data_IF_882697337183
#
_entry.id   IF_882697337183
#
_cell.length_a   1.000
_cell.length_b   1.000
_cell.length_c   1.000
_cell.angle_alpha   90.00
_cell.angle_beta   90.00
_cell.angle_gamma   90.00
#
_symmetry.space_group_name_H-M   'P 1'
#
loop_
_entity.id
_entity.type
_entity.pdbx_description
1 polymer ?
#
# COMPACT_ATOMS: atom_id res chain seq x y z
N UNK A 1 45.14 48.22 -27.00
CA UNK A 1 43.78 48.43 -26.25
C UNK A 1 43.71 49.03 -25.04
N UNK A 2 43.30 49.97 -24.70
CA UNK A 2 43.35 50.92 -23.78
C UNK A 2 42.95 49.63 -22.12
N UNK A 3 43.36 50.11 -21.35
CA UNK A 3 43.07 49.80 -19.95
C UNK A 3 42.14 49.47 -19.20
N UNK A 4 41.12 50.73 -19.39
CA UNK A 4 39.89 50.71 -18.92
C UNK A 4 39.00 49.74 -19.99
N UNK A 5 39.40 49.36 -21.07
CA UNK A 5 38.81 48.46 -21.76
C UNK A 5 38.93 46.38 -21.33
N UNK A 6 40.52 46.55 -20.97
CA UNK A 6 40.82 45.48 -20.27
C UNK A 6 39.85 45.31 -19.03
N UNK A 7 39.67 45.87 -18.16
CA UNK A 7 39.61 45.86 -16.96
C UNK A 7 37.44 45.70 -17.35
N UNK A 8 37.18 46.33 -18.18
CA UNK A 8 35.55 45.79 -18.62
C UNK A 8 35.29 44.13 -19.14
N UNK A 9 36.39 43.71 -19.63
CA UNK A 9 36.41 42.32 -20.34
C UNK A 9 36.78 41.74 -19.12
N UNK A 10 37.27 41.84 -18.06
CA UNK A 10 38.06 40.70 -16.96
C UNK A 10 36.56 40.89 -16.36
N UNK A 11 35.81 42.42 -15.69
CA UNK A 11 34.86 41.79 -15.03
C UNK A 11 33.53 41.36 -15.98
N UNK A 12 33.13 41.87 -16.72
CA UNK A 12 32.22 40.74 -17.76
C UNK A 12 32.66 39.01 -17.38
N UNK A 13 33.98 38.76 -17.76
CA UNK A 13 34.21 37.35 -17.50
C UNK A 13 33.59 36.55 -16.07
N UNK A 14 34.25 37.50 -15.14
CA UNK A 14 34.14 37.26 -13.40
C UNK A 14 32.77 36.87 -13.57
N UNK A 15 31.66 38.07 -13.74
CA UNK A 15 30.01 37.64 -13.81
C UNK A 15 29.65 36.85 -14.35
N UNK A 16 29.95 36.67 -15.82
CA UNK A 16 29.46 35.17 -16.10
C UNK A 16 29.91 34.03 -15.70
N UNK A 17 30.83 33.76 -15.34
CA UNK A 17 32.04 32.92 -14.09
C UNK A 17 30.80 32.47 -13.03
N UNK A 18 30.83 33.72 -12.04
CA UNK A 18 29.66 33.56 -11.27
C UNK A 18 28.37 33.09 -11.25
N UNK A 19 27.88 33.85 -12.55
CA UNK A 19 26.77 33.52 -12.60
C UNK A 19 26.26 31.92 -13.15
N UNK A 20 27.66 31.69 -14.24
CA UNK A 20 27.49 30.14 -14.51
C UNK A 20 27.60 29.11 -13.20
N UNK A 21 28.61 29.70 -11.91
CA UNK A 21 28.68 28.73 -10.70
C UNK A 21 27.24 28.89 -9.98
N UNK A 22 26.67 29.67 -9.72
CA UNK A 22 25.19 30.41 -9.07
C UNK A 22 23.85 29.16 -10.07
N UNK A 23 23.91 29.49 -10.67
CA UNK A 23 23.01 28.33 -11.69
C UNK A 23 23.11 27.03 -11.80
N UNK A 24 24.87 26.79 -11.69
CA UNK A 24 24.99 24.99 -10.88
C UNK A 24 24.70 24.68 -9.81
N UNK A 25 24.95 25.18 -9.10
CA UNK A 25 24.28 25.18 -7.65
C UNK A 25 22.95 24.79 -7.42
N UNK A 26 22.02 26.01 -8.04
CA UNK A 26 20.74 25.99 -7.75
C UNK A 26 20.43 24.31 -8.58
N UNK A 27 20.72 24.51 -9.61
CA UNK A 27 20.26 23.15 -10.25
C UNK A 27 21.21 22.09 -9.38
N UNK A 28 21.86 21.68 -9.37
CA UNK A 28 22.40 20.67 -8.27
C UNK A 28 21.32 20.62 -6.69
N UNK A 29 21.33 21.53 -6.09
CA UNK A 29 20.69 21.43 -5.25
C UNK A 29 19.00 21.12 -5.86
N UNK A 30 18.29 21.30 -6.86
CA UNK A 30 17.24 20.97 -7.06
C UNK A 30 17.03 19.25 -7.68
N UNK A 31 18.46 18.53 -8.12
CA UNK A 31 18.30 17.38 -8.12
C UNK A 31 18.85 16.42 -6.98
N UNK A 32 19.51 17.36 -5.99
CA UNK A 32 19.29 16.79 -4.95
C UNK A 32 17.99 16.49 -3.81
N UNK A 33 16.97 16.97 -4.55
CA UNK A 33 15.79 17.22 -3.46
C UNK A 33 14.89 16.58 -4.27
N UNK A 34 15.13 15.83 -5.05
CA UNK A 34 14.11 14.85 -6.10
C UNK A 34 14.41 13.89 -5.11
N UNK A 35 13.00 13.25 -4.55
CA UNK A 35 12.75 12.33 -3.89
C UNK A 35 13.10 10.92 -5.00
N UNK A 36 14.42 10.30 -4.33
CA UNK A 36 15.20 9.07 -4.56
C UNK A 36 13.90 8.31 -5.15
N UNK A 37 13.50 8.05 -7.08
CA UNK A 37 12.16 6.96 -7.02
C UNK A 37 13.31 5.78 -7.21
N UNK A 38 12.58 5.03 -5.55
CA UNK A 38 13.31 3.56 -5.57
C UNK A 38 12.41 2.66 -6.47
N UNK A 39 13.30 1.44 -7.39
CA UNK A 39 12.62 1.17 -8.38
C UNK A 39 11.32 0.29 -7.78
N UNK A 40 10.50 -0.34 -9.00
CA UNK A 40 9.10 -0.58 -8.31
C UNK A 40 9.03 -2.17 -7.17
N UNK A 41 10.06 -3.24 -7.94
CA UNK A 41 10.61 -4.11 -7.71
C UNK A 41 11.21 -4.30 -6.19
N UNK A 42 12.02 -3.23 -5.80
CA UNK A 42 12.07 -3.31 -4.25
C UNK A 42 11.18 -2.45 -3.06
N UNK A 43 10.26 -1.75 -4.13
CA UNK A 43 9.35 -1.14 -2.73
C UNK A 43 8.13 -1.87 -2.74
N UNK A 44 8.30 -2.97 -3.48
CA UNK A 44 7.44 -4.57 -3.44
C UNK A 44 8.17 -5.50 -2.51
N UNK A 45 9.29 -5.66 -2.68
CA UNK A 45 10.38 -6.40 -1.98
C UNK A 45 10.05 -5.65 -0.53
N UNK A 46 9.87 -4.12 -0.41
CA UNK A 46 9.85 -3.91 1.06
C UNK A 46 8.59 -3.89 1.38
N UNK A 47 7.47 -3.55 1.04
CA UNK A 47 6.13 -4.11 1.46
C UNK A 47 5.91 -5.42 2.40
N UNK A 48 6.34 -6.05 1.55
CA UNK A 48 6.58 -7.88 1.61
C UNK A 48 7.19 -8.31 2.76
N UNK A 49 8.29 -7.75 3.09
CA UNK A 49 9.26 -7.66 4.50
C UNK A 49 8.92 -6.91 5.06
N UNK A 50 8.15 -5.95 5.36
CA UNK A 50 7.58 -4.99 6.56
C UNK A 50 6.23 -5.38 7.23
N UNK A 51 5.59 -6.15 6.15
CA UNK A 51 3.96 -6.90 6.58
C UNK A 51 4.23 -7.34 7.56
N UNK A 52 3.26 -7.40 8.90
CA UNK A 52 3.45 -8.29 9.99
C UNK A 52 2.12 -8.25 10.77
N UNK A 53 1.68 -8.98 11.52
CA UNK A 53 0.73 -9.20 12.16
C UNK A 53 0.42 -8.47 13.54
N UNK A 54 -0.47 -7.68 13.05
CA UNK A 54 -0.78 -6.38 14.26
C UNK A 54 -2.20 -6.64 14.98
N UNK A 55 -2.11 -6.73 16.46
CA UNK A 55 -3.39 -6.75 16.65
C UNK A 55 -3.65 -5.89 17.91
N UNK A 56 -3.15 -4.82 18.00
CA UNK A 56 -3.59 -3.71 18.99
C UNK A 56 -3.82 -2.27 18.00
N UNK A 57 -4.64 -1.74 18.49
CA UNK A 57 -4.97 -0.66 17.21
C UNK A 57 -4.99 0.46 18.26
N UNK A 58 -4.90 2.10 16.51
CA UNK A 58 -5.59 3.28 17.49
C UNK A 58 -6.59 3.42 16.97
N UNK A 59 -7.15 4.52 17.46
CA UNK A 59 -8.68 4.40 17.52
C UNK A 59 -8.93 5.64 16.02
N UNK A 60 -7.98 5.46 15.43
CA UNK A 60 -7.70 6.43 14.17
C UNK A 60 -9.07 5.77 13.13
N UNK A 61 -9.89 6.36 12.59
CA UNK A 61 -10.60 5.63 11.75
C UNK A 61 -10.26 5.22 10.20
N UNK A 62 -10.42 3.87 9.53
CA UNK A 62 -10.37 3.79 8.65
C UNK A 62 -11.65 4.27 7.57
N UNK A 63 -11.47 4.79 6.10
CA UNK A 63 -12.33 5.69 5.43
C UNK A 63 -12.86 3.97 4.46
N UNK A 64 -14.31 4.39 4.15
CA UNK A 64 -14.95 3.64 3.27
C UNK A 64 -13.80 2.80 2.07
N UNK A 65 -13.35 4.30 1.20
CA UNK A 65 -12.31 4.26 0.31
C UNK A 65 -11.47 3.52 0.42
N UNK A 66 -10.49 3.45 1.91
CA UNK A 66 -9.89 2.67 2.13
C UNK A 66 -10.02 0.98 1.91
N UNK A 67 -11.03 0.65 2.91
CA UNK A 67 -11.65 -0.43 3.14
C UNK A 67 -12.22 -1.09 1.24
N UNK A 68 -12.61 0.04 0.47
CA UNK A 68 -12.79 -0.79 -0.73
C UNK A 68 -11.31 -0.73 -1.75
N UNK A 69 -10.16 -0.26 -1.02
CA UNK A 69 -9.14 -0.62 -1.81
C UNK A 69 -8.48 -1.84 -1.47
N UNK A 70 -8.77 -2.16 -0.11
CA UNK A 70 -8.56 -3.11 -0.16
C UNK A 70 -8.82 -4.75 -0.45
N UNK A 71 -10.49 -4.31 -0.32
CA UNK A 71 -11.16 -5.06 -0.99
C UNK A 71 -11.34 -5.60 -2.50
N UNK A 72 -10.45 -4.35 -3.12
CA UNK A 72 -10.24 -4.54 -4.51
C UNK A 72 -8.85 -5.32 -4.93
N UNK A 73 -7.67 -5.14 -4.16
CA UNK A 73 -6.42 -5.67 -3.43
C UNK A 73 -7.00 -7.18 -3.55
N UNK A 74 -7.68 -7.65 -2.57
CA UNK A 74 -8.06 -9.20 -2.32
C UNK A 74 -8.70 -9.80 -3.82
N UNK A 75 -9.58 -8.79 -4.32
CA UNK A 75 -10.03 -9.80 -5.90
C UNK A 75 -8.96 -9.75 -6.98
N UNK A 76 -8.09 -8.82 -7.21
CA UNK A 76 -6.59 -9.38 -7.65
C UNK A 76 -6.19 -10.39 -7.52
N UNK A 77 -6.43 -11.01 -6.26
CA UNK A 77 -6.00 -12.45 -6.24
C UNK A 77 -6.03 -13.19 -7.26
N UNK A 78 -4.91 -14.38 -8.04
CA UNK A 78 -5.01 -15.64 -8.83
C UNK A 78 -6.00 -16.40 -8.14
N UNK A 79 -6.96 -17.21 -8.89
CA UNK A 79 -7.72 -18.39 -8.43
C UNK A 79 -7.71 -19.44 -9.46
N UNK A 80 -7.67 -20.79 -8.63
CA UNK A 80 -7.52 -22.20 -9.51
C UNK A 80 -8.83 -21.83 -10.60
N UNK A 81 -8.27 -22.11 -12.31
CA UNK A 81 -9.55 -21.99 -13.25
C UNK A 81 -10.10 -20.46 -13.12
N UNK A 82 -9.97 -19.33 -12.85
CA UNK A 82 -10.48 -18.34 -12.51
C UNK A 82 -11.79 -18.35 -11.97
N UNK A 83 -12.02 -19.59 -11.06
CA UNK A 83 -13.78 -19.64 -10.89
C UNK A 83 -13.98 -18.31 -9.68
N UNK A 84 -12.71 -17.78 -8.92
CA UNK A 84 -13.19 -16.20 -7.85
C UNK A 84 -14.38 -16.74 -7.06
N UNK A 85 -13.94 -17.81 -6.10
CA UNK A 85 -15.15 -18.35 -5.24
C UNK A 85 -15.24 -17.46 -3.64
N UNK A 86 -14.99 -16.35 -3.87
CA UNK A 86 -14.43 -15.58 -2.89
C UNK A 86 -15.93 -14.55 -2.75
N UNK A 87 -16.28 -14.27 -1.46
CA UNK A 87 -17.17 -13.13 -1.17
C UNK A 87 -16.52 -12.57 0.40
N UNK A 88 -16.50 -10.88 0.38
CA UNK A 88 -16.18 -10.05 1.20
C UNK A 88 -17.07 -9.50 2.10
N UNK A 89 -17.09 -9.46 3.21
CA UNK A 89 -18.31 -9.22 3.93
C UNK A 89 -17.41 -7.89 5.22
N UNK A 90 -17.83 -6.71 4.64
CA UNK A 90 -16.87 -5.49 5.44
C UNK A 90 -17.68 -5.10 6.25
N UNK A 91 -17.07 -4.88 7.43
CA UNK A 91 -17.90 -4.84 9.05
C UNK A 91 -17.14 -3.86 9.77
N UNK A 92 -17.82 -2.93 9.76
CA UNK A 92 -17.45 -1.18 10.00
C UNK A 92 -18.27 -0.76 11.51
N UNK A 93 -19.41 -1.69 11.85
CA UNK A 93 -20.22 -1.47 13.04
C UNK A 93 -19.24 -1.86 14.15
N UNK A 94 -19.38 -1.15 14.82
CA UNK A 94 -18.63 -1.24 16.44
C UNK A 94 -19.25 -2.34 17.24
N UNK A 95 -20.85 -2.27 17.39
CA UNK A 95 -21.33 -2.80 18.00
C UNK A 95 -21.33 -4.71 17.63
N UNK A 96 -21.19 -4.84 16.31
CA UNK A 96 -21.23 -5.97 15.48
C UNK A 96 -20.02 -6.51 15.96
N UNK A 97 -18.82 -5.82 15.74
CA UNK A 97 -17.51 -6.41 15.70
C UNK A 97 -17.33 -6.73 17.53
N UNK A 98 -17.73 -5.95 18.18
CA UNK A 98 -17.77 -6.23 19.91
C UNK A 98 -18.32 -7.99 20.24
N UNK A 99 -19.37 -7.74 19.52
CA UNK A 99 -20.27 -9.35 19.35
C UNK A 99 -19.31 -10.15 19.09
N UNK A 100 -18.53 -10.18 17.80
CA UNK A 100 -17.56 -11.31 17.16
C UNK A 100 -16.75 -11.14 18.00
N UNK A 101 -16.18 -10.56 18.73
CA UNK A 101 -15.04 -10.30 19.69
C UNK A 101 -15.59 -11.48 20.93
N UNK A 102 -16.45 -11.20 21.54
CA UNK A 102 -17.04 -12.11 22.60
C UNK A 102 -17.40 -13.81 22.05
N UNK A 103 -17.59 -13.47 20.75
CA UNK A 103 -17.81 -14.76 20.48
C UNK A 103 -16.45 -15.91 19.89
N UNK A 104 -15.46 -15.28 19.73
CA UNK A 104 -14.08 -15.73 18.97
C UNK A 104 -12.95 -15.18 19.37
N UNK A 105 -12.73 -16.66 20.90
CA UNK A 105 -11.85 -16.44 21.63
C UNK A 105 -10.52 -15.70 20.99
N UNK A 106 -10.00 -16.11 20.23
CA UNK A 106 -8.58 -16.19 18.94
C UNK A 106 -9.01 -14.80 18.28
N UNK A 107 -9.86 -13.97 18.13
CA UNK A 107 -10.25 -12.72 17.65
C UNK A 107 -10.85 -11.64 18.70
N UNK A 108 -10.04 -11.54 20.02
CA UNK A 108 -10.31 -10.24 20.96
C UNK A 108 -10.00 -9.70 20.28
N UNK A 109 -9.01 -8.80 19.10
CA UNK A 109 -8.57 -7.59 18.91
C UNK A 109 -9.55 -7.03 18.09
N UNK A 110 -10.90 -8.11 17.68
CA UNK A 110 -11.57 -6.91 16.74
C UNK A 110 -12.63 -5.94 18.18
N UNK A 111 -12.76 -6.01 19.09
CA UNK A 111 -13.09 -5.44 19.64
C UNK A 111 -12.64 -3.90 19.85
N UNK A 112 -11.58 -3.58 19.70
CA UNK A 112 -10.72 -2.46 19.41
C UNK A 112 -10.20 -1.95 17.96
N UNK A 113 -10.80 -2.96 17.21
CA UNK A 113 -10.45 -2.81 15.47
C UNK A 113 -11.22 -1.50 14.57
N UNK A 114 -11.23 -1.36 14.05
CA UNK A 114 -11.41 -0.12 13.41
C UNK A 114 -12.56 -0.78 12.17
N UNK A 115 -12.52 -1.35 11.78
CA UNK A 115 -13.09 -2.50 10.75
C UNK A 115 -12.93 -4.14 10.71
N UNK A 116 -13.26 -4.63 9.95
CA UNK A 116 -13.19 -6.14 9.63
C UNK A 116 -13.35 -6.58 8.83
N UNK A 117 -12.51 -7.15 7.60
CA UNK A 117 -13.34 -8.25 6.33
C UNK A 117 -13.20 -9.25 6.70
N UNK A 118 -14.41 -10.29 6.43
CA UNK A 118 -14.22 -11.77 6.49
C UNK A 118 -14.50 -12.27 4.97
N UNK A 119 -13.29 -12.74 4.60
CA UNK A 119 -13.29 -13.25 3.38
C UNK A 119 -13.74 -14.62 3.54
N UNK A 120 -14.90 -15.43 2.89
CA UNK A 120 -15.93 -16.52 2.85
C UNK A 120 -15.47 -17.05 1.23
N UNK A 121 -15.40 -18.39 1.55
CA UNK A 121 -15.62 -19.45 0.05
C UNK A 121 -17.12 -19.25 -0.23
N UNK A 122 -17.39 -19.07 -1.25
CA UNK A 122 -18.79 -19.24 -2.19
C UNK A 122 -18.50 -20.64 -2.24
N UNK A 123 -19.36 -21.42 -2.04
CA UNK A 123 -19.23 -22.78 -2.09
C UNK A 123 -20.77 -22.93 -3.37
N UNK A 124 -21.64 -22.24 -3.75
CA UNK A 124 -22.17 -22.05 -5.01
C UNK A 124 -21.34 -22.24 -6.49
N UNK A 125 -20.09 -21.77 -5.98
CA UNK A 125 -19.28 -21.68 -7.22
C UNK A 125 -18.97 -23.08 -7.76
N UNK A 126 -19.10 -23.58 -8.77
CA UNK A 126 -19.09 -25.23 -8.87
C UNK A 126 -17.25 -24.84 -9.84
N UNK A 127 -17.04 -25.82 -9.86
CA UNK A 127 -15.95 -26.50 -11.12
C UNK A 127 -16.30 -26.94 -11.69
N UNK A 128 -15.52 -27.84 -12.99
CA UNK A 128 -16.26 -27.96 -14.08
C UNK A 128 -17.08 -29.66 -13.97
N UNK A 129 -16.23 -29.92 -12.90
CA UNK A 129 -17.37 -31.31 -12.34
C UNK A 129 -18.39 -31.17 -11.97
N UNK A 130 -18.77 -30.01 -11.66
CA UNK A 130 -20.47 -29.89 -10.90
C UNK A 130 -19.99 -29.80 -9.58
N UNK A 131 -18.88 -29.79 -8.90
CA UNK A 131 -18.72 -29.52 -7.45
C UNK A 131 -17.78 -28.17 -7.03
N UNK A 132 -18.27 -27.86 -5.07
CA UNK A 132 -17.86 -26.91 -5.10
C UNK A 132 -16.21 -26.98 -5.43
N UNK A 133 -16.00 -25.19 -6.01
CA UNK A 133 -14.08 -25.10 -6.15
C UNK A 133 -13.76 -26.00 -5.02
N UNK A 134 -12.55 -26.97 -5.44
CA UNK A 134 -11.65 -27.74 -3.99
C UNK A 134 -10.73 -26.84 -3.44
N UNK A 135 -10.37 -25.43 -4.59
CA UNK A 135 -9.25 -24.45 -4.16
C UNK A 135 -9.36 -23.37 -3.48
N UNK A 136 -10.74 -23.18 -3.46
CA UNK A 136 -11.85 -22.58 -2.27
C UNK A 136 -10.96 -21.36 -1.19
N UNK A 137 -10.32 -22.62 -0.48
CA UNK A 137 -9.41 -22.73 0.31
C UNK A 137 -8.06 -21.26 0.12
N UNK A 138 -7.42 -22.30 -0.47
CA UNK A 138 -6.24 -21.35 -1.20
C UNK A 138 -6.63 -20.27 -1.72
N UNK A 139 -7.83 -20.13 -2.56
CA UNK A 139 -8.20 -18.70 -3.64
C UNK A 139 -8.44 -17.97 -2.45
N UNK A 140 -9.08 -18.21 -1.24
CA UNK A 140 -9.51 -16.79 -0.42
C UNK A 140 -8.28 -16.83 0.19
N UNK A 141 -7.15 -17.63 0.64
CA UNK A 141 -5.85 -17.45 1.40
C UNK A 141 -4.89 -16.35 0.42
N UNK A 142 -5.16 -16.58 -0.60
CA UNK A 142 -4.49 -15.99 -1.87
C UNK A 142 -4.83 -14.08 -1.50
N UNK A 143 -6.03 -13.95 -1.96
CA UNK A 143 -7.05 -13.27 -1.77
C UNK A 143 -6.44 -12.39 -0.41
N UNK A 144 -6.87 -13.23 0.94
CA UNK A 144 -6.28 -12.49 2.26
C UNK A 144 -5.17 -12.04 2.18
N UNK A 145 -4.00 -12.50 1.76
CA UNK A 145 -2.61 -12.29 1.59
C UNK A 145 -2.57 -11.19 0.49
N UNK A 146 -2.81 -10.92 -0.30
CA UNK A 146 -3.46 -9.41 -1.30
C UNK A 146 -3.46 -8.03 -0.15
N UNK A 147 -4.95 -8.22 0.35
CA UNK A 147 -5.53 -7.58 1.18
C UNK A 147 -4.34 -6.77 2.31
N UNK A 148 -3.34 -7.66 2.86
CA UNK A 148 -2.49 -7.56 3.98
C UNK A 148 -1.33 -7.05 3.85
N UNK A 149 -1.15 -7.20 2.63
CA UNK A 149 -0.01 -6.71 1.72
C UNK A 149 -0.65 -4.70 1.48
N UNK A 150 -1.36 -5.10 1.26
CA UNK A 150 -2.54 -3.64 0.63
C UNK A 150 -2.32 -2.62 2.13
N UNK A 151 -3.05 -3.38 2.73
CA UNK A 151 -2.86 -2.99 4.47
C UNK A 151 -1.19 -2.39 4.79
N UNK A 152 -0.82 -2.77 4.58
CA UNK A 152 0.86 -2.08 5.36
C UNK A 152 1.22 -1.32 4.21
N UNK A 153 1.37 -1.32 2.10
CA UNK A 153 1.13 -0.19 1.56
C UNK A 153 0.08 1.03 2.29
N UNK A 154 -0.88 0.93 2.79
CA UNK A 154 -1.61 2.14 3.10
C UNK A 154 -1.04 2.67 4.95
N UNK A 155 -0.33 1.94 5.40
CA UNK A 155 0.13 2.35 6.55
C UNK A 155 -0.85 1.79 7.76
N UNK A 156 -1.52 1.06 7.64
CA UNK A 156 -2.68 0.38 8.42
C UNK A 156 -2.15 -1.36 8.86
N UNK A 157 -2.75 -1.10 10.33
CA UNK A 157 -2.42 -2.27 11.38
C UNK A 157 -3.34 -3.39 11.20
N UNK A 158 -3.09 -4.83 10.56
CA UNK A 158 -3.82 -5.81 10.07
C UNK A 158 -3.60 -7.22 10.46
N UNK A 159 -4.03 -7.97 10.26
CA UNK A 159 -4.34 -8.95 11.24
C UNK A 159 -4.93 -10.46 10.48
N UNK A 160 -4.60 -11.56 9.97
CA UNK A 160 -5.36 -12.70 9.74
C UNK A 160 -5.26 -13.88 10.64
#
# INVERSE_FOLDING_TARGET
MNDALKYKIVSLVLAIGLLASLIHLVVSQKQATQPEHKPAAEIVMQNILSRKSVRSYTNRPVSRAQLDTLVRAAMAAPTGMDTRPWKFVVIDNKNAMQQLAAKLPRAKMLAEAQAAIAVCGDMSVLSKDGKPSRNWMLDCSAATENLLLQAEAMGLGAVW
#
